data_IF_796642852119
#
_entry.id   IF_796642852119
#
_cell.length_a   1.000
_cell.length_b   1.000
_cell.length_c   1.000
_cell.angle_alpha   90.00
_cell.angle_beta   90.00
_cell.angle_gamma   90.00
#
_symmetry.space_group_name_H-M   'P 1'
#
loop_
_entity.id
_entity.type
_entity.pdbx_description
1 polymer ?
#
# COMPACT_ATOMS: atom_id res chain seq x y z
N UNK A 1 -19.25 -15.71 -18.09
CA UNK A 1 -19.40 -14.99 -17.73
C UNK A 1 -18.32 -14.10 -17.25
N UNK A 2 -17.94 -14.62 -16.02
CA UNK A 2 -16.41 -13.93 -15.17
C UNK A 2 -15.16 -14.16 -15.68
N UNK A 3 -14.63 -15.56 -16.30
CA UNK A 3 -13.77 -15.56 -17.06
C UNK A 3 -13.68 -14.36 -18.50
N UNK A 4 -14.99 -14.31 -18.95
CA UNK A 4 -14.92 -13.63 -20.39
C UNK A 4 -14.74 -11.83 -20.09
N UNK A 5 -15.19 -11.51 -18.41
CA UNK A 5 -15.20 -9.85 -18.09
C UNK A 5 -13.95 -10.14 -17.53
N UNK A 6 -13.52 -11.07 -16.80
CA UNK A 6 -12.14 -10.81 -16.38
C UNK A 6 -11.01 -10.65 -17.94
N UNK A 7 -10.94 -11.71 -19.02
CA UNK A 7 -10.54 -11.42 -20.33
C UNK A 7 -10.66 -9.91 -21.29
N UNK A 8 -11.97 -9.30 -20.56
CA UNK A 8 -12.14 -7.78 -21.13
C UNK A 8 -11.38 -6.57 -20.31
N UNK A 9 -10.63 -7.38 -18.95
CA UNK A 9 -9.85 -6.32 -18.19
C UNK A 9 -10.46 -5.95 -17.03
N UNK A 10 -11.53 -6.31 -16.77
CA UNK A 10 -12.20 -6.60 -15.34
C UNK A 10 -11.04 -6.78 -14.00
N UNK A 11 -11.70 -5.82 -13.47
CA UNK A 11 -10.83 -5.64 -11.94
C UNK A 11 -11.19 -7.01 -11.07
N UNK A 12 -10.82 -8.05 -11.01
CA UNK A 12 -11.05 -8.83 -10.14
C UNK A 12 -11.51 -8.08 -8.61
N UNK A 13 -10.20 -6.99 -8.25
CA UNK A 13 -9.95 -6.70 -6.68
C UNK A 13 -11.18 -5.66 -6.69
N UNK A 14 -12.35 -5.51 -7.43
CA UNK A 14 -13.16 -4.50 -7.29
C UNK A 14 -14.30 -4.82 -5.84
N UNK A 15 -14.84 -3.83 -5.66
CA UNK A 15 -15.29 -4.01 -4.28
C UNK A 15 -16.63 -3.46 -4.16
N UNK A 16 -17.60 -4.33 -4.10
CA UNK A 16 -19.56 -3.41 -4.08
C UNK A 16 -19.46 -2.49 -3.16
N UNK A 17 -20.33 -1.30 -3.59
CA UNK A 17 -20.73 -0.42 -2.33
C UNK A 17 -21.08 -1.03 -0.87
N UNK A 18 -20.67 0.00 -0.10
CA UNK A 18 -20.95 0.27 1.50
C UNK A 18 -21.94 0.10 2.07
N UNK A 19 -22.48 -1.17 2.61
CA UNK A 19 -23.68 -1.38 2.92
C UNK A 19 -24.02 -1.72 4.62
N UNK A 20 -24.43 -1.56 5.12
CA UNK A 20 -24.92 -1.66 6.80
C UNK A 20 -24.61 -2.98 7.27
N UNK A 21 -24.29 -3.90 6.49
CA UNK A 21 -23.94 -5.58 6.92
C UNK A 21 -22.31 -5.31 6.52
N UNK A 22 -21.84 -5.06 5.81
CA UNK A 22 -20.53 -5.00 5.19
C UNK A 22 -19.92 -3.23 4.93
N UNK A 23 -19.45 -2.45 5.91
CA UNK A 23 -19.37 -0.74 6.12
C UNK A 23 -17.43 -1.21 4.96
N UNK A 24 -17.29 -1.96 4.82
CA UNK A 24 -16.25 -1.96 4.01
C UNK A 24 -16.28 -2.37 2.41
N UNK A 25 -17.57 -2.92 1.79
CA UNK A 25 -18.25 -3.34 1.19
C UNK A 25 -17.36 -4.49 0.97
N UNK A 26 -17.50 -5.90 -0.38
CA UNK A 26 -17.21 -7.21 -0.72
C UNK A 26 -16.70 -7.57 -1.57
N UNK A 27 -15.60 -8.11 -1.85
CA UNK A 27 -14.73 -8.68 -2.94
C UNK A 27 -15.91 -9.24 -3.82
N UNK A 28 -15.71 -9.63 -5.18
CA UNK A 28 -16.27 -10.52 -6.15
C UNK A 28 -16.34 -12.07 -5.05
N UNK A 29 -14.80 -12.54 -5.01
CA UNK A 29 -14.09 -13.48 -4.63
C UNK A 29 -14.27 -14.27 -3.29
N UNK A 30 -14.60 -13.02 -2.39
CA UNK A 30 -15.65 -12.93 -1.45
C UNK A 30 -17.06 -13.50 -1.55
N UNK A 31 -17.65 -13.19 -2.21
CA UNK A 31 -19.17 -13.11 -2.12
C UNK A 31 -19.16 -14.63 -3.19
N UNK A 32 -18.10 -15.06 -4.20
CA UNK A 32 -18.37 -16.55 -4.29
C UNK A 32 -18.18 -17.21 -3.56
N UNK A 33 -16.84 -17.11 -2.52
CA UNK A 33 -17.06 -18.14 -1.13
C UNK A 33 -17.88 -17.91 -0.32
N UNK A 34 -18.42 -17.32 0.00
CA UNK A 34 -20.08 -16.97 0.84
C UNK A 34 -20.85 -17.97 0.21
N UNK A 35 -21.28 -17.82 -1.15
CA UNK A 35 -22.34 -19.06 -1.53
C UNK A 35 -21.55 -20.62 -2.27
N UNK A 36 -20.43 -21.23 -1.34
CA UNK A 36 -19.44 -21.99 -1.46
C UNK A 36 -19.08 -22.53 -2.73
N UNK A 37 -18.85 -21.82 -3.87
CA UNK A 37 -18.04 -21.47 -4.50
C UNK A 37 -16.45 -21.40 -4.44
N UNK A 38 -16.11 -22.35 -3.81
CA UNK A 38 -14.75 -22.15 -3.71
C UNK A 38 -13.22 -22.38 -4.92
N UNK A 39 -13.90 -22.81 -6.38
CA UNK A 39 -13.12 -22.96 -6.86
C UNK A 39 -13.02 -21.33 -8.16
N UNK A 40 -14.17 -20.83 -7.98
CA UNK A 40 -14.21 -19.28 -8.34
C UNK A 40 -13.61 -18.27 -7.25
N UNK A 41 -13.71 -19.02 -6.46
CA UNK A 41 -13.10 -17.76 -4.92
C UNK A 41 -11.43 -17.93 -5.21
N UNK A 42 -11.37 -18.71 -5.67
CA UNK A 42 -9.81 -19.17 -5.66
C UNK A 42 -9.63 -18.18 -6.52
N UNK A 43 -9.84 -18.49 -8.03
CA UNK A 43 -9.45 -18.24 -9.34
C UNK A 43 -9.35 -16.76 -8.57
N UNK A 44 -10.38 -16.14 -8.91
CA UNK A 44 -11.02 -14.67 -8.57
C UNK A 44 -9.68 -13.78 -7.76
N UNK A 45 -9.73 -14.72 -6.33
CA UNK A 45 -7.96 -14.73 -5.38
C UNK A 45 -6.90 -14.53 -6.12
N UNK A 46 -6.23 -15.87 -7.05
CA UNK A 46 -5.37 -15.52 -8.23
C UNK A 46 -5.20 -14.49 -8.93
N UNK A 47 -6.37 -14.02 -9.63
CA UNK A 47 -6.34 -12.89 -10.20
C UNK A 47 -5.88 -12.18 -9.79
N UNK A 48 -7.28 -11.46 -8.71
CA UNK A 48 -6.87 -10.38 -8.14
C UNK A 48 -5.13 -10.27 -7.38
N UNK A 49 -4.26 -10.85 -7.25
CA UNK A 49 -3.55 -11.20 -6.22
C UNK A 49 -2.38 -11.07 -7.64
N UNK A 50 -2.51 -11.43 -8.71
CA UNK A 50 -1.60 -11.38 -10.13
C UNK A 50 -1.61 -9.75 -10.43
N UNK A 51 -2.67 -9.13 -11.11
CA UNK A 51 -3.10 -8.54 -11.35
C UNK A 51 -2.25 -7.13 -10.42
N UNK A 52 -2.82 -7.45 -8.82
CA UNK A 52 -2.33 -6.21 -8.19
C UNK A 52 -0.64 -6.02 -8.31
N UNK A 53 -0.13 -7.29 -8.53
CA UNK A 53 1.30 -7.47 -8.42
C UNK A 53 1.72 -6.83 -9.59
N UNK A 54 1.34 -6.72 -11.29
CA UNK A 54 1.60 -6.20 -12.36
C UNK A 54 1.19 -4.61 -12.37
N UNK A 55 0.28 -4.05 -11.50
CA UNK A 55 0.28 -2.89 -11.31
C UNK A 55 1.00 -2.34 -10.04
N UNK A 56 1.95 -3.07 -9.15
CA UNK A 56 2.65 -2.39 -8.25
C UNK A 56 4.04 -2.76 -9.25
N UNK A 57 4.32 -3.45 -10.12
CA UNK A 57 5.77 -4.03 -10.96
C UNK A 57 5.68 -2.43 -12.00
N UNK A 58 4.36 -2.43 -12.88
CA UNK A 58 4.43 -1.27 -13.77
C UNK A 58 4.96 0.28 -12.91
N UNK A 59 4.61 0.43 -12.01
CA UNK A 59 5.01 1.51 -11.16
C UNK A 59 6.05 1.82 -10.55
N UNK A 60 6.71 0.47 -10.19
CA UNK A 60 7.99 0.48 -9.59
C UNK A 60 9.08 0.24 -10.76
N UNK A 61 8.97 -0.30 -12.09
CA UNK A 61 9.64 0.29 -13.70
C UNK A 61 10.25 1.24 -14.01
N UNK A 62 8.81 2.16 -13.62
CA UNK A 62 9.03 3.84 -13.45
C UNK A 62 10.00 4.20 -13.10
N UNK A 63 9.96 3.85 -11.85
CA UNK A 63 11.11 4.57 -10.70
C UNK A 63 12.15 3.85 -10.75
N UNK A 64 12.44 2.61 -11.46
CA UNK A 64 14.02 2.03 -11.24
C UNK A 64 14.18 0.70 -12.48
N UNK A 65 15.20 1.70 -13.64
CA UNK A 65 14.96 1.00 -14.82
C UNK A 65 16.88 -0.15 -14.13
N UNK A 66 16.36 -0.59 -12.87
CA UNK A 66 17.71 -2.03 -12.26
C UNK A 66 17.10 -3.00 -11.81
N UNK A 67 16.26 -3.97 -12.37
CA UNK A 67 16.19 -5.36 -12.12
C UNK A 67 16.16 -5.65 -12.99
N UNK A 68 17.53 -6.01 -14.31
CA UNK A 68 17.75 -6.96 -15.18
C UNK A 68 18.06 -8.52 -14.20
N UNK A 69 17.75 -8.78 -13.07
CA UNK A 69 18.59 -9.82 -12.37
C UNK A 69 17.20 -10.80 -11.59
N UNK A 70 16.11 -10.74 -11.67
CA UNK A 70 15.38 -11.20 -11.61
C UNK A 70 14.33 -12.31 -12.10
N UNK A 71 14.80 -11.97 -13.80
CA UNK A 71 13.94 -12.75 -14.71
C UNK A 71 14.18 -14.40 -14.89
N UNK A 72 15.21 -14.49 -13.74
CA UNK A 72 16.16 -16.04 -14.14
C UNK A 72 14.87 -17.34 -13.28
N UNK A 73 13.82 -16.81 -12.41
CA UNK A 73 13.08 -17.58 -12.10
C UNK A 73 11.49 -17.79 -12.45
N UNK A 74 11.14 -16.93 -13.47
CA UNK A 74 10.27 -17.48 -14.34
C UNK A 74 10.08 -18.14 -15.53
N UNK A 75 11.89 -18.64 -15.85
CA UNK A 75 12.13 -19.79 -16.77
C UNK A 75 12.79 -20.98 -16.08
N UNK A 76 12.25 -22.05 -15.22
CA UNK A 76 12.62 -23.01 -14.22
C UNK A 76 11.19 -23.72 -14.03
N UNK A 77 10.21 -23.72 -14.96
CA UNK A 77 9.48 -24.85 -14.66
C UNK A 77 8.79 -25.67 -16.58
N UNK A 78 10.47 -25.47 -17.05
CA UNK A 78 10.16 -26.33 -18.16
C UNK A 78 10.80 -27.59 -18.78
N UNK A 79 10.58 -28.52 -17.32
CA UNK A 79 10.50 -30.03 -17.55
C UNK A 79 9.78 -30.66 -16.87
N UNK A 80 8.71 -31.61 -18.09
CA UNK A 80 8.62 -33.14 -17.67
C UNK A 80 6.75 -32.59 -18.64
N UNK A 81 7.73 -32.74 -19.80
CA UNK A 81 6.78 -33.44 -20.84
C UNK A 81 6.75 -34.50 -20.98
N UNK A 82 6.14 -35.82 -19.91
CA UNK A 82 5.96 -36.98 -20.20
C UNK A 82 4.80 -37.72 -18.90
N UNK A 83 3.59 -37.43 -19.41
CA UNK A 83 3.09 -39.19 -19.27
C UNK A 83 1.53 -39.12 -19.93
N UNK A 84 1.19 -39.30 -21.01
CA UNK A 84 0.25 -40.02 -22.09
C UNK A 84 -0.46 -40.28 -20.72
N UNK A 85 -2.31 -40.58 -20.36
CA UNK A 85 -3.21 -40.62 -19.71
C UNK A 85 -2.97 -39.87 -18.27
N UNK A 86 -2.38 -38.78 -17.84
CA UNK A 86 -3.00 -37.96 -16.73
C UNK A 86 -4.88 -38.56 -16.48
N UNK A 87 -4.52 -38.91 -15.22
CA UNK A 87 -6.30 -38.98 -15.00
C UNK A 87 -6.89 -37.32 -14.47
N UNK A 88 -7.50 -36.74 -15.36
CA UNK A 88 -8.36 -35.58 -15.01
C UNK A 88 -8.46 -34.47 -13.62
N UNK A 89 -8.31 -35.75 -12.38
CA UNK A 89 -8.53 -35.51 -11.11
C UNK A 89 -6.73 -35.16 -10.98
N UNK A 90 -5.69 -35.43 -11.53
CA UNK A 90 -4.63 -35.14 -11.48
C UNK A 90 -4.12 -34.06 -12.05
N UNK A 91 -4.07 -33.73 -13.42
CA UNK A 91 -4.16 -31.89 -14.09
C UNK A 91 -5.33 -31.11 -12.88
N UNK A 92 -6.27 -31.67 -12.90
CA UNK A 92 -6.92 -30.65 -11.73
C UNK A 92 -5.78 -30.05 -10.44
N UNK A 93 -5.67 -31.38 -10.29
CA UNK A 93 -4.88 -30.85 -8.91
C UNK A 93 -3.36 -30.37 -9.16
N UNK A 94 -3.19 -30.62 -10.04
CA UNK A 94 -1.81 -29.56 -10.96
C UNK A 94 -1.82 -28.14 -11.20
N UNK A 95 -2.61 -28.07 -11.52
CA UNK A 95 -3.66 -26.62 -11.92
C UNK A 95 -3.38 -26.01 -10.82
N UNK A 96 -4.68 -26.80 -9.63
CA UNK A 96 -4.62 -25.88 -8.69
C UNK A 96 -3.59 -25.89 -7.70
N UNK A 97 -1.94 -26.54 -7.38
CA UNK A 97 -1.31 -25.95 -6.77
C UNK A 97 -0.34 -25.12 -7.71
N UNK A 98 -0.27 -25.38 -9.25
CA UNK A 98 -0.23 -23.50 -9.59
C UNK A 98 -0.67 -22.29 -9.53
N UNK A 99 -1.48 -22.47 -9.56
CA UNK A 99 -2.74 -21.10 -8.88
C UNK A 99 -2.38 -20.71 -7.08
N UNK A 100 -1.63 -21.92 -6.46
CA UNK A 100 -1.34 -21.68 -5.09
C UNK A 100 0.20 -20.92 -4.56
N UNK A 101 1.15 -21.57 -5.95
CA UNK A 101 2.36 -21.03 -6.11
C UNK A 101 2.50 -19.33 -6.94
N UNK A 102 1.85 -19.33 -7.87
CA UNK A 102 1.54 -18.06 -8.41
C UNK A 102 0.82 -17.33 -7.40
N UNK A 103 0.04 -17.37 -6.57
CA UNK A 103 -0.69 -16.47 -5.73
C UNK A 103 0.28 -16.01 -4.54
N UNK A 104 1.08 -17.23 -3.63
CA UNK A 104 1.98 -17.24 -3.02
C UNK A 104 3.18 -16.14 -3.48
N UNK A 105 3.56 -16.58 -4.26
CA UNK A 105 4.66 -15.49 -5.11
C UNK A 105 4.38 -13.81 -4.99
N UNK A 106 3.00 -13.84 -5.56
CA UNK A 106 2.24 -12.84 -5.67
C UNK A 106 2.57 -11.77 -4.71
N UNK A 107 2.13 -12.85 -3.29
CA UNK A 107 1.30 -12.19 -2.24
C UNK A 107 3.16 -11.64 -1.44
N UNK A 108 3.64 -12.33 -2.02
CA UNK A 108 4.96 -12.31 -1.09
C UNK A 108 5.37 -10.74 -1.66
N UNK A 109 5.80 -10.51 -2.81
CA UNK A 109 6.57 -9.70 -3.60
C UNK A 109 5.11 -8.16 -3.37
N UNK A 110 4.39 -8.42 -3.59
CA UNK A 110 3.51 -7.36 -3.22
C UNK A 110 3.62 -6.83 -1.54
N UNK A 111 3.80 -7.91 -0.67
CA UNK A 111 4.56 -7.43 0.98
C UNK A 111 6.07 -6.83 0.92
N UNK A 112 6.64 -7.37 0.42
CA UNK A 112 7.87 -7.19 -0.43
C UNK A 112 8.03 -5.46 -0.38
N UNK A 113 7.19 -5.19 -1.17
CA UNK A 113 7.02 -3.80 -2.22
C UNK A 113 6.53 -3.05 -1.16
N UNK A 114 5.32 -2.94 -0.52
CA UNK A 114 5.17 -2.59 0.87
C UNK A 114 6.27 -2.34 2.09
N UNK A 115 6.82 -3.49 2.25
CA UNK A 115 7.97 -2.84 3.30
C UNK A 115 8.81 -2.15 2.79
N UNK A 116 9.71 -2.54 1.45
CA UNK A 116 10.43 -1.23 0.87
C UNK A 116 9.72 -0.11 0.85
N UNK A 117 8.64 0.21 0.71
CA UNK A 117 8.32 1.52 0.18
C UNK A 117 7.87 2.02 1.54
N UNK A 118 7.62 1.55 2.95
CA UNK A 118 7.66 2.12 3.96
C UNK A 118 8.78 2.35 4.53
N UNK A 119 10.04 1.55 4.16
CA UNK A 119 11.55 1.96 4.77
C UNK A 119 11.68 3.21 3.90
N UNK A 120 11.64 3.36 3.14
CA UNK A 120 11.90 4.14 2.38
C UNK A 120 11.24 6.08 3.05
N UNK A 121 10.13 5.60 2.50
CA UNK A 121 9.09 7.14 3.41
C UNK A 121 9.44 7.35 4.96
N UNK A 122 10.08 6.17 5.63
CA UNK A 122 10.65 6.17 6.98
C UNK A 122 11.73 7.11 6.85
N UNK A 123 13.21 6.63 6.29
CA UNK A 123 14.28 7.10 5.72
C UNK A 123 14.59 8.84 5.28
N UNK A 124 13.37 9.09 4.05
CA UNK A 124 12.79 10.42 3.66
C UNK A 124 12.66 11.04 4.97
N UNK A 125 11.39 10.52 5.95
CA UNK A 125 11.35 11.56 7.54
C UNK A 125 12.49 11.72 8.15
N UNK A 126 12.89 10.48 8.09
CA UNK A 126 14.10 10.51 9.15
C UNK A 126 15.08 11.32 8.58
N UNK A 127 15.60 11.56 7.12
CA UNK A 127 16.44 12.36 6.54
C UNK A 127 15.72 14.19 6.87
N UNK A 128 14.29 14.02 6.20
CA UNK A 128 13.83 15.29 6.84
C UNK A 128 13.79 16.06 8.47
N UNK A 129 13.90 14.89 9.33
CA UNK A 129 14.11 15.04 10.37
C UNK A 129 15.60 16.00 11.25
N UNK A 130 16.58 14.98 10.02
CA UNK A 130 17.89 14.86 10.66
C UNK A 130 18.15 16.62 10.10
N UNK A 131 17.83 17.09 9.02
CA UNK A 131 17.70 18.61 8.21
C UNK A 131 17.60 19.25 9.39
N UNK A 132 16.51 18.87 10.21
CA UNK A 132 16.48 20.47 11.61
C UNK A 132 17.19 20.36 12.72
N UNK A 133 17.88 18.68 13.04
CA UNK A 133 18.53 18.70 14.08
C UNK A 133 20.43 18.50 13.59
N UNK A 134 21.08 19.62 13.77
CA UNK A 134 22.07 19.22 12.42
C UNK A 134 23.21 19.34 13.72
N UNK A 135 24.49 18.29 13.69
CA UNK A 135 25.48 18.38 14.19
C UNK A 135 25.45 17.64 15.65
N UNK A 136 26.00 16.18 15.72
CA UNK A 136 27.74 15.78 15.34
C UNK A 136 28.24 14.30 15.55
N UNK A 137 28.51 13.26 14.89
CA UNK A 137 29.59 12.36 14.93
C UNK A 137 30.63 12.68 14.51
N UNK A 138 31.63 12.13 15.68
CA UNK A 138 33.46 11.61 15.30
C UNK A 138 34.53 12.63 15.20
N UNK A 139 35.56 12.66 15.86
CA UNK A 139 36.25 12.62 15.91
C UNK A 139 37.36 11.43 17.02
N UNK A 140 37.70 10.47 16.54
CA UNK A 140 38.61 9.76 17.35
C UNK A 140 40.18 10.05 17.10
N UNK A 141 41.28 9.52 17.53
CA UNK A 141 42.58 9.81 17.32
C UNK A 141 43.52 10.64 18.14
N UNK A 142 44.49 10.84 19.17
CA UNK A 142 45.58 10.57 19.16
C UNK A 142 46.29 10.74 20.40
N UNK A 143 46.37 9.40 21.04
CA UNK A 143 47.03 9.11 22.82
C UNK A 143 48.66 9.19 22.49
N UNK A 144 49.90 9.33 21.66
CA UNK A 144 50.90 8.55 21.83
C UNK A 144 52.10 10.12 22.03
N UNK A 145 51.66 11.50 21.82
CA UNK A 145 52.18 12.65 21.82
C UNK A 145 52.43 13.56 22.94
N UNK A 146 51.40 13.10 23.74
CA UNK A 146 52.00 13.59 25.86
C UNK A 146 52.39 13.47 26.44
N UNK A 147 53.90 12.28 26.31
CA UNK A 147 54.40 11.81 27.63
C UNK A 147 55.92 12.86 27.19
N UNK A 148 56.43 13.94 26.26
CA UNK A 148 57.32 14.41 26.16
C UNK A 148 57.23 16.08 26.60
N UNK A 149 56.07 16.36 26.90
CA UNK A 149 56.05 18.13 26.91
C UNK A 149 55.68 18.23 28.44
N UNK A 150 55.75 17.18 29.46
CA UNK A 150 55.05 17.41 31.07
C UNK A 150 55.89 18.02 31.74
N UNK A 151 56.96 18.53 32.02
CA UNK A 151 58.37 18.88 32.98
C UNK A 151 58.31 20.27 32.41
N UNK A 152 57.88 21.36 31.96
CA UNK A 152 57.81 22.87 31.47
C UNK A 152 56.81 23.28 31.56
N UNK A 153 55.24 22.38 31.91
CA UNK A 153 54.19 22.79 31.42
C UNK A 153 53.61 23.52 32.71
N UNK A 154 53.79 23.17 34.22
CA UNK A 154 52.45 23.44 35.32
C UNK A 154 52.58 24.64 35.15
N UNK A 155 52.64 25.36 34.92
CA UNK A 155 51.97 27.12 34.86
C UNK A 155 50.66 27.32 33.90
N UNK A 156 51.24 26.37 32.51
CA UNK A 156 50.25 26.66 31.49
C UNK A 156 49.52 25.82 31.51
N UNK A 157 49.54 24.47 32.45
CA UNK A 157 48.45 23.57 32.49
C UNK A 157 47.51 23.96 33.09
N UNK A 158 47.35 24.51 34.37
CA UNK A 158 46.81 25.53 35.16
C UNK A 158 45.98 26.09 34.50
N UNK A 159 45.97 27.00 33.20
CA UNK A 159 45.01 28.15 32.83
C UNK A 159 44.24 27.00 31.56
N UNK A 160 44.89 25.77 30.75
CA UNK A 160 44.33 25.31 30.07
C UNK A 160 43.38 24.14 31.28
N UNK A 161 43.69 23.87 32.29
CA UNK A 161 42.26 23.37 33.17
C UNK A 161 41.27 24.62 33.23
N UNK A 162 41.89 25.51 33.86
CA UNK A 162 40.70 26.56 34.45
C UNK A 162 39.51 27.24 32.77
N UNK A 163 40.31 26.85 31.57
CA UNK A 163 39.76 27.68 30.36
C UNK A 163 38.54 25.99 29.84
N UNK A 164 39.56 24.97 30.46
CA UNK A 164 38.12 24.26 30.26
C UNK A 164 37.17 23.86 31.35
N UNK A 165 37.40 24.00 31.99
CA UNK A 165 36.32 24.19 33.39
C UNK A 165 35.63 24.78 32.82
N UNK A 166 35.61 26.21 32.29
CA UNK A 166 34.75 27.11 31.93
C UNK A 166 33.92 26.84 31.01
N UNK A 167 34.90 26.45 29.97
CA UNK A 167 33.78 25.46 28.50
C UNK A 167 32.94 24.42 28.95
N UNK A 168 33.45 23.28 30.26
CA UNK A 168 32.70 22.46 30.28
C UNK A 168 31.28 22.87 31.34
N UNK A 169 31.53 23.79 32.32
CA UNK A 169 30.02 24.70 33.02
C UNK A 169 29.26 25.06 32.02
N UNK A 170 30.18 25.75 30.55
CA UNK A 170 28.93 26.26 30.15
C UNK A 170 28.29 25.48 29.01
N UNK A 171 28.95 23.90 29.05
CA UNK A 171 28.43 23.25 27.74
C UNK A 171 27.13 22.50 29.16
N UNK A 172 27.37 22.14 30.25
CA UNK A 172 26.18 21.45 31.48
C UNK A 172 25.28 22.72 31.45
N UNK A 173 25.63 24.08 31.50
CA UNK A 173 24.25 24.48 31.80
C UNK A 173 23.16 25.02 30.38
N UNK A 174 24.28 24.59 29.02
CA UNK A 174 23.57 24.98 28.05
C UNK A 174 22.99 23.59 27.65
N UNK A 175 23.65 22.16 27.42
CA UNK A 175 22.68 21.06 27.81
C UNK A 175 21.52 20.99 28.71
N UNK A 176 21.53 20.98 29.83
CA UNK A 176 20.18 21.40 30.58
C UNK A 176 19.25 22.04 30.01
N UNK A 177 19.32 23.67 29.94
CA UNK A 177 18.80 23.96 29.12
C UNK A 177 18.13 23.67 27.83
N UNK A 178 18.61 22.95 26.97
CA UNK A 178 17.82 22.47 25.96
C UNK A 178 17.42 20.66 26.53
N UNK A 179 17.47 20.32 27.08
CA UNK A 179 16.77 19.39 27.91
C UNK A 179 15.19 20.03 28.41
N UNK A 180 15.75 20.75 29.29
CA UNK A 180 14.45 21.47 29.83
C UNK A 180 13.64 21.91 29.39
N UNK A 181 13.84 23.32 28.07
CA UNK A 181 13.43 23.37 26.62
C UNK A 181 12.27 22.43 26.04
N UNK A 182 13.04 21.27 25.80
CA UNK A 182 12.54 20.17 24.76
C UNK A 182 11.43 19.54 25.91
N UNK A 183 11.15 19.19 27.05
CA UNK A 183 10.47 19.02 28.11
C UNK A 183 9.54 20.00 28.12
N UNK A 184 9.41 21.26 28.60
CA UNK A 184 8.31 22.35 28.73
C UNK A 184 7.54 22.67 27.56
N UNK A 185 7.73 22.33 26.26
CA UNK A 185 7.60 22.35 25.00
C UNK A 185 6.08 20.72 25.28
N UNK A 186 7.03 19.57 25.42
CA UNK A 186 5.79 18.73 25.66
C UNK A 186 4.62 18.76 26.13
N UNK A 187 5.01 19.11 27.82
CA UNK A 187 4.27 19.36 29.14
C UNK A 187 3.52 20.73 28.06
N UNK A 188 3.40 21.34 27.76
CA UNK A 188 2.98 22.51 27.32
C UNK A 188 1.90 21.85 25.85
N UNK A 189 2.18 21.01 25.02
CA UNK A 189 1.54 20.14 24.04
C UNK A 189 0.44 19.53 25.27
N UNK A 190 0.60 18.89 26.11
CA UNK A 190 -0.03 17.93 26.87
C UNK A 190 -1.19 18.82 27.58
N UNK A 191 -0.64 19.97 28.01
CA UNK A 191 -1.24 20.71 29.21
C UNK A 191 -2.56 21.47 27.88
N UNK A 192 -2.26 21.90 27.24
CA UNK A 192 -3.00 22.44 26.15
C UNK A 192 -3.99 21.20 25.41
N UNK A 193 -3.82 20.35 25.35
CA UNK A 193 -4.82 19.24 24.85
C UNK A 193 -6.08 18.81 25.87
N UNK A 194 -5.57 18.60 27.04
CA UNK A 194 -5.84 18.33 28.63
C UNK A 194 -6.79 19.45 28.51
N UNK A 195 -6.75 20.86 28.72
CA UNK A 195 -8.08 21.65 28.67
C UNK A 195 -8.47 22.25 27.55
N UNK A 196 -8.31 21.48 26.34
CA UNK A 196 -9.21 21.55 25.30
C UNK A 196 -10.14 20.39 25.00
N UNK A 197 -9.88 18.87 25.68
CA UNK A 197 -10.81 18.31 25.85
C UNK A 197 -11.86 18.52 26.95
N UNK A 198 -11.13 19.02 27.95
CA UNK A 198 -12.20 19.42 29.29
C UNK A 198 -13.18 20.40 28.90
N UNK A 199 -12.69 21.36 27.76
CA UNK A 199 -13.94 22.51 27.56
C UNK A 199 -14.84 21.57 26.80
N UNK A 200 -14.53 21.03 25.70
CA UNK A 200 -15.10 19.96 24.79
C UNK A 200 -16.15 19.26 25.47
N UNK A 201 -15.77 18.25 26.38
CA UNK A 201 -16.52 17.63 27.00
C UNK A 201 -17.78 18.30 27.81
N UNK A 202 -17.54 19.80 28.31
CA UNK A 202 -18.77 20.26 28.97
C UNK A 202 -19.27 20.41 27.98
N UNK A 203 -19.22 21.25 26.91
CA UNK A 203 -19.93 21.77 25.53
C UNK A 203 -21.05 20.68 24.82
N UNK A 204 -20.39 19.40 25.10
CA UNK A 204 -20.75 18.00 24.38
C UNK A 204 -22.27 18.40 25.24
N UNK A 205 -22.15 18.44 26.94
CA UNK A 205 -22.89 18.26 27.74
C UNK A 205 -23.95 19.20 27.47
N UNK A 206 -24.29 20.39 27.41
CA UNK A 206 -24.88 21.29 26.79
C UNK A 206 -25.72 20.96 25.76
N UNK A 207 -25.12 21.16 24.36
CA UNK A 207 -25.47 20.59 23.31
C UNK A 207 -26.46 19.46 23.18
N UNK A 208 -26.25 18.54 24.64
CA UNK A 208 -26.92 17.62 24.64
C UNK A 208 -28.51 18.36 25.72
N UNK A 209 -28.06 18.84 26.29
CA UNK A 209 -29.38 19.64 27.00
C UNK A 209 -30.29 20.36 25.58
N UNK A 210 -29.40 20.58 25.34
CA UNK A 210 -30.43 21.59 23.59
C UNK A 210 -30.95 21.28 23.20
N UNK A 211 -30.08 20.07 22.87
CA UNK A 211 -30.91 18.36 21.79
C UNK A 211 -32.07 18.25 22.51
N UNK A 212 -31.98 18.13 23.76
CA UNK A 212 -33.33 16.88 24.54
C UNK A 212 -34.55 18.44 24.41
N UNK A 213 -34.11 20.11 25.12
CA UNK A 213 -34.97 20.86 24.76
C UNK A 213 -35.20 21.24 23.68
N UNK A 214 -35.01 21.60 22.75
CA UNK A 214 -35.45 21.55 21.04
C UNK A 214 -36.10 20.43 21.13
N UNK A 215 -35.98 19.24 21.00
CA UNK A 215 -36.79 18.10 20.83
C UNK A 215 -38.10 17.81 21.93
N UNK A 216 -38.25 18.60 22.83
CA UNK A 216 -39.26 18.52 24.12
C UNK A 216 -39.92 20.09 23.17
N UNK A 217 -39.52 21.13 22.73
CA UNK A 217 -40.15 22.03 22.19
C UNK A 217 -40.67 22.34 20.57
N UNK A 218 -40.28 21.28 19.88
CA UNK A 218 -40.42 20.58 18.75
C UNK A 218 -41.66 19.74 19.02
N UNK A 219 -41.50 19.33 19.78
CA UNK A 219 -42.89 17.98 19.82
C UNK A 219 -44.14 18.86 20.84
N UNK A 220 -43.98 20.12 21.34
CA UNK A 220 -45.23 20.93 21.77
C UNK A 220 -45.61 21.58 21.30
N UNK A 221 -44.51 22.36 20.21
CA UNK A 221 -45.22 23.16 19.08
C UNK A 221 -45.73 22.40 18.41
N UNK A 222 -45.41 21.31 18.21
CA UNK A 222 -46.38 20.12 16.72
C UNK A 222 -47.91 19.40 17.06
N UNK A 223 -48.01 19.41 18.40
CA UNK A 223 -48.94 18.56 19.11
C UNK A 223 -49.21 17.75 19.26
N UNK A 224 -48.21 17.03 18.35
CA UNK A 224 -48.20 15.21 18.43
C UNK A 224 -48.52 14.88 17.12
N UNK A 225 -48.17 14.12 16.20
CA UNK A 225 -48.32 12.88 15.63
C UNK A 225 -46.62 12.54 15.28
N UNK A 226 -46.11 11.66 15.41
CA UNK A 226 -44.35 11.13 15.37
C UNK A 226 -44.23 11.30 13.72
N UNK A 227 -43.12 11.23 13.51
CA UNK A 227 -42.23 11.22 12.50
C UNK A 227 -41.04 10.67 12.45
N UNK A 228 -40.27 9.77 11.92
CA UNK A 228 -39.14 8.94 12.34
C UNK A 228 -37.72 9.47 11.84
N UNK A 229 -36.88 10.04 13.06
CA UNK A 229 -35.89 10.69 12.74
C UNK A 229 -34.33 9.93 12.15
N UNK A 230 -34.34 9.65 11.40
CA UNK A 230 -33.22 9.30 10.61
C UNK A 230 -31.88 9.56 11.47
N UNK A 231 -31.00 9.10 11.96
CA UNK A 231 -30.07 8.92 12.75
C UNK A 231 -28.67 9.53 12.09
N UNK A 232 -28.92 10.72 12.47
CA UNK A 232 -27.59 11.42 11.36
C UNK A 232 -26.15 11.32 12.14
N UNK A 233 -25.16 10.35 11.39
CA UNK A 233 -24.45 10.15 11.98
C UNK A 233 -23.56 11.28 11.86
N UNK A 234 -22.64 12.02 13.03
CA UNK A 234 -21.96 12.41 12.76
C UNK A 234 -20.68 12.55 12.32
N UNK A 235 -20.09 12.36 11.32
CA UNK A 235 -18.82 11.88 10.34
C UNK A 235 -18.21 13.13 11.11
N UNK A 236 -17.24 13.01 12.13
CA UNK A 236 -16.50 14.01 12.78
C UNK A 236 -14.66 13.02 11.96
N UNK A 237 -14.82 13.91 10.94
CA UNK A 237 -13.58 14.19 9.76
C UNK A 237 -12.89 15.49 10.71
N UNK A 238 -12.32 14.85 11.44
CA UNK A 238 -11.20 16.02 12.32
C UNK A 238 -9.99 14.72 12.44
N UNK A 239 -8.30 14.84 12.00
CA UNK A 239 -7.41 15.89 11.68
C UNK A 239 -6.60 15.28 11.23
N UNK A 240 -6.15 15.80 10.02
CA UNK A 240 -4.82 15.88 8.85
C UNK A 240 -3.91 16.20 10.02
N UNK A 241 -2.78 15.39 10.52
CA UNK A 241 -1.43 15.89 10.54
C UNK A 241 -0.42 14.95 11.14
N UNK A 242 -1.10 13.94 11.78
CA UNK A 242 -0.29 12.83 13.10
C UNK A 242 -1.21 11.42 13.02
N UNK A 243 -2.60 11.85 12.54
CA UNK A 243 -3.33 10.37 11.79
C UNK A 243 -2.88 9.85 10.29
N UNK A 244 -1.92 10.29 10.13
CA UNK A 244 -1.23 9.72 8.75
C UNK A 244 -0.28 8.75 8.94
N UNK A 245 -0.01 8.35 10.11
CA UNK A 245 1.26 7.21 10.27
C UNK A 245 0.06 6.18 10.99
N UNK A 246 -0.31 6.55 12.04
CA UNK A 246 -2.16 5.51 12.37
C UNK A 246 -2.45 4.87 11.62
N UNK A 247 -3.59 5.79 10.42
CA UNK A 247 -4.27 5.75 9.24
C UNK A 247 -3.18 4.32 8.11
N UNK A 248 -1.79 4.82 7.73
CA UNK A 248 -1.14 4.45 7.08
C UNK A 248 -0.69 2.56 7.56
N UNK A 249 -0.54 2.78 8.93
CA UNK A 249 -0.74 1.68 9.48
C UNK A 249 -2.11 0.63 9.39
N UNK A 250 -3.26 1.31 9.55
CA UNK A 250 -4.30 0.30 9.79
C UNK A 250 -4.56 0.23 8.39
N UNK A 251 -4.43 0.73 7.27
CA UNK A 251 -4.28 0.44 5.79
C UNK A 251 -3.33 -0.76 5.59
N UNK A 252 -2.15 -0.13 5.89
CA UNK A 252 -1.05 -1.58 5.70
C UNK A 252 -1.90 -2.82 6.24
N UNK A 253 -1.98 -2.95 7.35
CA UNK A 253 -2.92 -4.10 7.97
C UNK A 253 -3.74 -4.32 7.73
N UNK A 254 -4.73 -3.80 7.11
CA UNK A 254 -5.91 -3.79 6.38
C UNK A 254 -5.17 -4.63 4.73
N UNK A 255 -4.79 -4.44 3.97
CA UNK A 255 -3.66 -4.89 2.61
C UNK A 255 -3.66 -6.37 2.79
N UNK A 256 -2.76 -6.06 3.88
CA UNK A 256 -2.13 -7.47 4.41
C UNK A 256 -3.09 -8.28 4.69
N UNK A 257 -3.91 -8.34 5.45
CA UNK A 257 -4.91 -9.33 5.93
C UNK A 257 -6.20 -9.38 4.54
N UNK A 258 -6.64 -8.56 3.66
CA UNK A 258 -7.05 -9.13 2.50
C UNK A 258 -6.11 -10.17 1.71
N UNK A 259 -4.80 -9.53 1.56
CA UNK A 259 -3.72 -10.60 1.00
C UNK A 259 -4.00 -11.94 1.38
N UNK A 260 -3.63 -12.24 2.87
CA UNK A 260 -4.05 -13.40 3.55
C UNK A 260 -5.39 -14.14 3.00
N UNK A 261 -6.33 -12.77 3.31
CA UNK A 261 -7.92 -13.78 3.06
C UNK A 261 -7.86 -14.28 1.44
N UNK A 262 -7.17 -13.74 0.78
CA UNK A 262 -7.01 -14.20 -0.72
C UNK A 262 -5.89 -15.63 -0.88
N UNK A 263 -5.39 -15.79 -0.10
CA UNK A 263 -3.99 -16.85 -0.04
C UNK A 263 -5.13 -18.01 0.75
N UNK A 264 -5.48 -17.32 2.02
CA UNK A 264 -6.81 -18.42 2.31
C UNK A 264 -7.94 -19.48 1.74
N UNK A 265 -8.47 -18.68 0.58
CA UNK A 265 -9.30 -19.05 -0.23
C UNK A 265 -8.92 -19.50 -1.51
N UNK A 266 -7.62 -19.58 -1.97
CA UNK A 266 -6.76 -20.10 -3.31
C UNK A 266 -6.78 -21.15 -2.43
N UNK A 267 -6.14 -21.81 -1.25
CA UNK A 267 -5.74 -22.70 -0.90
C UNK A 267 -6.92 -23.62 0.00
N UNK A 268 -8.21 -22.89 -0.01
CA UNK A 268 -9.71 -23.04 0.45
C UNK A 268 -9.82 -24.52 -0.95
N UNK A 269 -9.69 -23.95 -2.15
CA UNK A 269 -9.94 -24.84 -3.37
C UNK A 269 -9.49 -26.29 -3.90
N UNK A 270 -8.03 -25.67 -3.53
CA UNK A 270 -6.87 -27.14 -3.38
C UNK A 270 -7.39 -28.07 -2.36
N UNK A 271 -7.98 -27.45 -1.39
CA UNK A 271 -8.86 -28.85 -0.55
C UNK A 271 -9.67 -29.76 -1.18
N UNK A 272 -10.63 -28.97 -2.07
CA UNK A 272 -11.95 -29.76 -2.66
C UNK A 272 -11.66 -30.36 -4.00
N UNK A 273 -12.13 -31.25 -4.46
CA UNK A 273 -12.19 -32.14 -6.00
C UNK A 273 -12.83 -30.97 -6.84
N UNK A 274 -14.06 -30.84 -6.01
CA UNK A 274 -15.36 -29.98 -7.00
C UNK A 274 -15.08 -28.44 -7.28
N UNK A 275 -13.92 -27.63 -6.16
CA UNK A 275 -13.26 -27.20 -6.11
C UNK A 275 -12.44 -26.63 -7.64
N UNK A 276 -11.24 -27.66 -7.69
CA UNK A 276 -10.07 -27.89 -8.52
C UNK A 276 -10.84 -27.81 -9.86
N UNK A 277 -11.86 -28.37 -10.10
CA UNK A 277 -12.20 -28.62 -10.95
C UNK A 277 -13.84 -27.68 -11.82
N UNK A 278 -14.14 -26.60 -10.78
CA UNK A 278 -14.24 -25.49 -10.91
C UNK A 278 -13.74 -24.38 -11.63
N UNK A 279 -12.00 -24.25 -10.93
CA UNK A 279 -11.00 -23.59 -10.98
C UNK A 279 -10.67 -23.93 -12.30
N UNK A 280 -10.77 -25.37 -12.96
CA UNK A 280 -10.37 -25.77 -14.65
C UNK A 280 -10.65 -25.41 -15.11
N UNK A 281 -12.00 -25.28 -15.23
CA UNK A 281 -12.99 -25.20 -16.40
C UNK A 281 -13.22 -23.60 -16.67
N UNK A 282 -13.14 -22.92 -15.97
CA UNK A 282 -12.97 -21.48 -15.04
C UNK A 282 -11.52 -20.79 -15.93
N UNK A 283 -10.24 -21.61 -15.75
CA UNK A 283 -9.28 -21.26 -16.58
C UNK A 283 -9.25 -21.63 -17.81
N UNK A 284 -9.83 -23.20 -18.30
CA UNK A 284 -9.94 -23.31 -19.80
C UNK A 284 -10.64 -22.05 -20.71
N UNK A 285 -12.18 -21.77 -19.68
CA UNK A 285 -12.58 -20.60 -20.49
C UNK A 285 -11.85 -19.44 -20.37
N UNK A 286 -11.27 -18.95 -19.92
CA UNK A 286 -10.68 -17.89 -19.51
C UNK A 286 -9.40 -17.62 -20.98
N UNK A 287 -9.02 -18.84 -21.34
CA UNK A 287 -8.15 -18.65 -21.89
C UNK A 287 -8.76 -18.82 -23.77
N UNK A 288 -10.01 -19.36 -23.37
CA UNK A 288 -10.61 -19.22 -24.84
C UNK A 288 -11.62 -17.88 -24.68
N UNK A 289 -11.74 -17.35 -24.01
CA UNK A 289 -12.17 -15.86 -23.87
C UNK A 289 -11.18 -14.86 -24.00
N UNK A 290 -9.58 -15.21 -23.67
CA UNK A 290 -8.79 -13.68 -24.00
C UNK A 290 -8.10 -14.08 -25.43
N UNK A 291 -8.18 -13.23 -25.88
CA UNK A 291 -8.31 -12.56 -27.46
C UNK A 291 -6.81 -13.41 -27.88
N UNK A 292 -6.22 -13.52 -28.61
CA UNK A 292 -5.25 -14.52 -29.33
C UNK A 292 -4.44 -12.44 -30.07
N UNK A 293 -4.10 -12.42 -28.78
CA UNK A 293 -3.53 -10.65 -29.18
C UNK A 293 -1.82 -10.90 -28.89
N UNK A 294 -1.31 -11.76 -29.36
CA UNK A 294 0.23 -11.99 -29.78
C UNK A 294 0.69 -12.86 -31.16
N UNK A 295 -0.35 -12.74 -32.20
CA UNK A 295 -0.04 -13.55 -33.19
C UNK A 295 -0.36 -13.11 -34.52
N UNK A 296 -0.21 -11.84 -34.71
CA UNK A 296 -0.21 -11.31 -36.10
C UNK A 296 0.82 -10.17 -36.34
N UNK A 297 2.32 -10.58 -36.16
CA UNK A 297 2.94 -10.27 -36.04
C UNK A 297 4.12 -10.43 -37.25
N UNK A 298 4.32 -11.57 -38.24
CA UNK A 298 4.92 -10.91 -39.15
C UNK A 298 4.22 -11.93 -40.54
N UNK A 299 4.22 -10.93 -41.73
CA UNK A 299 4.74 -11.08 -43.47
C UNK A 299 3.32 -12.16 -44.12
N UNK A 300 2.93 -11.30 -44.65
CA UNK A 300 2.43 -11.84 -46.27
C UNK A 300 2.64 -10.19 -47.53
N UNK A 301 3.08 -10.45 -48.56
CA UNK A 301 4.07 -9.85 -48.76
C UNK A 301 3.61 -8.73 -49.87
N UNK A 302 4.25 -7.78 -50.01
CA UNK A 302 4.26 -6.60 -51.61
C UNK A 302 3.92 -7.15 -52.85
N UNK A 303 2.72 -6.46 -53.15
CA UNK A 303 2.70 -6.15 -54.79
C UNK A 303 1.23 -5.43 -54.92
N UNK A 304 1.97 -3.81 -55.20
CA UNK A 304 2.32 -3.54 -56.69
C UNK A 304 0.92 -2.20 -56.80
N UNK A 305 1.12 -1.49 -57.38
CA UNK A 305 0.36 -0.25 -57.90
C UNK A 305 -0.74 0.61 -57.13
N UNK A 306 -0.03 1.91 -56.81
CA UNK A 306 -1.06 3.32 -56.79
C UNK A 306 0.06 4.25 -56.94
N UNK A 307 0.60 4.83 -57.54
CA UNK A 307 1.89 5.81 -57.34
C UNK A 307 1.03 6.52 -58.38
N UNK A 308 -0.31 6.51 -59.51
CA UNK A 308 -0.56 7.75 -60.43
C UNK A 308 -1.37 8.80 -60.04
N UNK A 309 -2.16 8.45 -58.92
CA UNK A 309 -3.30 9.47 -58.39
C UNK A 309 -2.63 11.08 -57.83
N UNK A 310 -1.66 10.72 -57.29
CA UNK A 310 -1.24 12.44 -56.92
C UNK A 310 -0.57 13.27 -57.89
N UNK A 311 0.03 12.76 -59.11
CA UNK A 311 0.17 14.21 -60.05
C UNK A 311 -1.09 14.78 -61.01
N UNK A 312 -1.96 14.03 -60.67
CA UNK A 312 -3.03 14.68 -61.57
C UNK A 312 -3.87 15.67 -60.55
N UNK A 313 -3.97 15.66 -59.47
CA UNK A 313 -4.33 16.57 -58.59
C UNK A 313 -3.52 18.26 -58.80
N UNK A 314 -1.85 18.55 -58.77
CA UNK A 314 -0.79 19.54 -59.03
C UNK A 314 -0.71 19.68 -60.19
N UNK A 315 -1.37 19.27 -61.61
CA UNK A 315 -1.29 20.24 -63.10
C UNK A 315 -2.70 21.25 -62.48
N UNK A 316 -3.54 21.13 -62.06
CA UNK A 316 -4.60 22.02 -61.90
C UNK A 316 -4.71 23.26 -61.05
N UNK A 317 -3.47 23.92 -60.72
CA UNK A 317 -3.33 24.61 -59.36
C UNK A 317 -2.67 25.97 -60.06
N UNK A 318 -1.95 25.83 -61.34
CA UNK A 318 -1.46 26.81 -61.74
C UNK A 318 -1.20 27.01 -63.23
N UNK A 319 -1.86 27.79 -64.31
CA UNK A 319 -1.55 27.85 -65.51
C UNK A 319 -0.86 28.86 -65.75
N UNK A 320 0.09 29.25 -66.38
CA UNK A 320 0.78 30.22 -67.15
C UNK A 320 2.39 29.16 -67.87
#
# INVERSE_FOLDING_TARGET
>A
MVASLIASGATAGAVTDPSSQDPTGKTAASIAASHGHKGLAGYLSEVHLTSHLSSLTLTESDISKRSSELEAEFTVCSVSKENLMANEDQVSLKASLDAVRNAAQAAARIQAAFRAHSFRKRKEREAAARFLDGYCSEADGNVSVLSAISNLSSRSLGDYHVAALSIQKKYRGWKGRKEFLALRQKVVKIQAIVRGYQVRKQYKLLLWAVGILNKVVLRWRRKRVGISSVRQEIESNEEESDDEDFLNVFRKEKVNAAIEKALKRVLSMVKSKGARQQYRRLLSLYRQAKPECDSTSDKAPLSTSADDDWNQILENIWPS
#
